data_IF_980976103158
#
_entry.id   IF_980976103158
#
_cell.length_a   1.000
_cell.length_b   1.000
_cell.length_c   1.000
_cell.angle_alpha   90.00
_cell.angle_beta   90.00
_cell.angle_gamma   90.00
#
_symmetry.space_group_name_H-M   'P 1'
#
loop_
_entity.id
_entity.type
_entity.pdbx_description
1 polymer ?
#
# COMPACT_ATOMS: atom_id res chain seq x y z
N UNK A 1 -23.69 -49.56 -42.93
CA UNK A 1 -23.06 -47.91 -42.57
C UNK A 1 -24.20 -46.69 -42.48
N UNK A 2 -24.13 -46.24 -41.60
CA UNK A 2 -24.96 -44.99 -40.88
C UNK A 2 -24.73 -44.72 -39.22
N UNK A 3 -23.69 -45.13 -39.15
CA UNK A 3 -23.47 -44.87 -37.58
C UNK A 3 -23.03 -43.30 -37.57
N UNK A 4 -23.83 -42.93 -35.92
CA UNK A 4 -23.58 -41.13 -35.43
C UNK A 4 -25.05 -40.80 -35.90
N UNK A 5 -25.57 -40.33 -34.88
CA UNK A 5 -25.78 -39.01 -34.19
C UNK A 5 -26.87 -38.74 -33.34
N UNK A 6 -26.93 -39.57 -32.42
CA UNK A 6 -28.11 -39.58 -31.26
C UNK A 6 -27.60 -39.21 -29.72
N UNK A 7 -26.36 -38.86 -29.39
CA UNK A 7 -25.88 -39.36 -28.12
C UNK A 7 -25.46 -37.82 -27.51
N UNK A 8 -25.91 -37.32 -27.97
CA UNK A 8 -26.25 -35.22 -27.26
C UNK A 8 -27.02 -35.44 -26.46
N UNK A 9 -28.30 -36.19 -26.39
CA UNK A 9 -29.42 -35.52 -25.53
C UNK A 9 -29.50 -36.04 -23.93
N UNK A 10 -28.45 -36.79 -23.69
CA UNK A 10 -28.57 -37.23 -22.16
C UNK A 10 -27.38 -36.54 -21.25
N UNK A 11 -26.53 -35.45 -22.06
CA UNK A 11 -25.62 -34.85 -21.23
C UNK A 11 -26.49 -33.32 -20.51
N UNK A 12 -27.33 -33.14 -21.26
CA UNK A 12 -28.29 -31.37 -20.65
C UNK A 12 -29.03 -31.44 -19.53
N UNK A 13 -29.58 -32.80 -19.02
CA UNK A 13 -30.66 -33.20 -17.99
C UNK A 13 -29.47 -32.70 -16.57
N UNK A 14 -28.33 -33.40 -16.50
CA UNK A 14 -27.28 -33.13 -15.20
C UNK A 14 -26.78 -31.67 -14.93
N UNK A 15 -27.00 -30.36 -16.08
CA UNK A 15 -26.58 -29.24 -16.22
C UNK A 15 -27.62 -28.56 -15.20
N UNK A 16 -28.75 -29.08 -15.15
CA UNK A 16 -30.15 -28.06 -14.44
C UNK A 16 -30.22 -28.62 -13.07
N UNK A 17 -29.90 -29.39 -12.63
CA UNK A 17 -29.74 -30.00 -10.97
C UNK A 17 -28.71 -29.73 -10.49
N UNK A 18 -27.66 -29.04 -10.73
CA UNK A 18 -26.49 -28.18 -10.28
C UNK A 18 -26.80 -26.84 -10.16
N UNK A 19 -27.01 -25.96 -9.03
CA UNK A 19 -27.16 -24.83 -9.42
C UNK A 19 -25.62 -24.35 -9.20
N UNK A 20 -25.07 -24.20 -10.10
CA UNK A 20 -23.97 -22.84 -10.56
C UNK A 20 -23.76 -22.48 -11.52
N UNK A 21 -23.67 -21.43 -11.70
CA UNK A 21 -23.91 -20.73 -13.39
C UNK A 21 -22.19 -21.07 -13.46
N UNK A 22 -21.55 -21.65 -14.32
CA UNK A 22 -20.15 -21.65 -14.58
C UNK A 22 -20.01 -20.39 -15.53
N UNK A 23 -19.53 -19.14 -14.74
CA UNK A 23 -18.80 -18.16 -15.29
C UNK A 23 -18.95 -16.84 -14.84
N UNK A 24 -19.76 -16.88 -13.87
CA UNK A 24 -19.45 -15.35 -13.06
C UNK A 24 -18.42 -15.19 -11.93
N UNK A 25 -17.32 -15.96 -12.67
CA UNK A 25 -15.65 -15.86 -11.74
C UNK A 25 -16.22 -14.21 -12.30
N UNK A 26 -16.43 -13.39 -11.18
CA UNK A 26 -16.42 -11.71 -11.80
C UNK A 26 -15.00 -11.99 -11.39
N UNK A 27 -13.61 -11.58 -12.34
CA UNK A 27 -12.69 -10.72 -12.59
C UNK A 27 -12.79 -9.24 -12.00
N UNK A 28 -12.53 -9.45 -10.68
CA UNK A 28 -12.79 -7.80 -10.26
C UNK A 28 -12.23 -6.73 -11.57
N UNK A 29 -12.88 -5.89 -11.85
CA UNK A 29 -12.88 -5.14 -12.93
C UNK A 29 -11.56 -4.74 -12.81
N UNK A 30 -10.92 -4.88 -13.84
CA UNK A 30 -9.41 -4.38 -14.14
C UNK A 30 -9.40 -3.05 -13.88
N UNK A 31 -9.80 -2.22 -13.33
CA UNK A 31 -10.04 -0.88 -13.38
C UNK A 31 -11.01 -0.20 -12.12
N UNK A 32 -11.10 -1.42 -11.17
CA UNK A 32 -12.28 -0.87 -10.10
C UNK A 32 -11.59 -1.76 -8.94
N UNK A 33 -10.15 -1.78 -8.41
CA UNK A 33 -9.28 -1.89 -7.66
C UNK A 33 -8.79 -0.16 -7.53
N UNK A 34 -9.71 0.69 -7.07
CA UNK A 34 -9.37 2.07 -6.39
C UNK A 34 -8.27 2.57 -6.04
N UNK A 35 -7.62 3.38 -6.99
CA UNK A 35 -6.25 3.41 -6.50
C UNK A 35 -5.52 3.11 -5.10
N UNK A 36 -5.02 1.94 -5.21
CA UNK A 36 -4.25 1.39 -3.64
C UNK A 36 -3.23 2.12 -2.81
N UNK A 37 -2.95 2.94 -3.74
CA UNK A 37 -2.55 4.07 -3.47
C UNK A 37 -3.06 5.04 -2.31
N UNK A 38 -4.47 5.90 -3.19
CA UNK A 38 -4.94 6.34 -2.57
C UNK A 38 -6.40 6.06 -1.67
N UNK A 39 -6.26 4.45 -1.89
CA UNK A 39 -7.12 3.59 0.01
C UNK A 39 -6.19 3.71 0.59
N UNK A 40 -4.68 3.32 0.82
CA UNK A 40 -3.49 3.57 1.74
C UNK A 40 -3.75 4.77 2.30
N UNK A 41 -3.54 6.18 2.16
CA UNK A 41 -3.62 7.31 2.51
C UNK A 41 -4.97 7.63 2.99
N UNK A 42 -6.36 6.88 2.79
CA UNK A 42 -7.14 7.29 2.93
C UNK A 42 -7.29 6.71 4.26
N UNK A 43 -6.87 5.09 4.42
CA UNK A 43 -6.96 4.77 5.69
C UNK A 43 -5.58 4.81 7.07
N UNK A 44 -5.09 6.04 6.20
CA UNK A 44 -3.98 6.36 7.35
C UNK A 44 -4.46 7.45 7.66
N UNK A 45 -5.02 8.50 7.01
CA UNK A 45 -5.45 9.63 7.67
C UNK A 45 -6.66 9.24 8.64
N UNK A 46 -7.49 8.31 8.52
CA UNK A 46 -8.45 7.37 9.46
C UNK A 46 -7.99 7.29 10.86
N UNK A 47 -6.73 7.54 10.67
CA UNK A 47 -5.76 6.98 11.82
C UNK A 47 -5.14 5.39 11.86
N UNK A 48 -5.31 4.81 10.25
CA UNK A 48 -4.93 3.31 10.68
C UNK A 48 -3.13 3.45 11.00
N UNK A 49 -2.54 2.64 11.58
CA UNK A 49 -1.23 2.86 11.61
C UNK A 49 -0.79 1.76 10.13
N UNK A 50 0.47 1.42 9.58
CA UNK A 50 0.78 0.48 8.66
C UNK A 50 0.50 -1.09 9.11
N UNK A 51 0.25 -1.46 10.20
CA UNK A 51 0.13 -2.70 10.29
C UNK A 51 -0.72 -3.12 10.29
N UNK A 52 -2.12 -2.18 10.67
CA UNK A 52 -3.56 -2.12 10.22
C UNK A 52 -3.86 -2.10 8.56
N UNK A 53 -3.12 -1.02 8.52
CA UNK A 53 -3.77 -0.92 6.66
C UNK A 53 -2.98 -2.10 6.26
N UNK A 54 -2.04 -2.68 6.18
CA UNK A 54 -1.67 -3.92 5.70
C UNK A 54 -2.54 -5.18 6.06
N UNK A 55 -2.92 -5.22 7.14
CA UNK A 55 -4.04 -6.07 7.04
C UNK A 55 -5.22 -6.04 7.14
N UNK A 56 -5.47 -5.11 6.85
CA UNK A 56 -6.94 -4.50 5.86
C UNK A 56 -7.18 -5.15 4.52
N UNK A 57 -5.68 -4.71 4.03
CA UNK A 57 -4.94 -5.51 2.55
C UNK A 57 -4.34 -6.64 2.45
N UNK A 58 -4.80 -7.10 3.14
CA UNK A 58 -4.49 -8.95 2.98
C UNK A 58 -4.20 -9.64 1.66
N UNK A 59 -5.54 -9.31 0.83
CA UNK A 59 -5.84 -9.44 -0.35
C UNK A 59 -5.10 -9.31 -1.79
N UNK A 60 -4.05 -7.84 -0.95
CA UNK A 60 -3.16 -7.02 -2.14
C UNK A 60 -1.69 -7.89 -2.48
N UNK A 61 -0.96 -8.27 -3.56
CA UNK A 61 -0.12 -9.29 -4.11
C UNK A 61 1.20 -7.95 -2.81
N UNK A 62 2.22 -9.27 -2.41
CA UNK A 62 3.60 -8.39 -2.40
C UNK A 62 3.99 -7.18 -3.29
N UNK A 63 3.76 -7.57 -4.31
CA UNK A 63 4.38 -6.93 -5.74
C UNK A 63 3.45 -5.34 -5.48
N UNK A 64 2.49 -5.48 -5.56
CA UNK A 64 1.86 -4.39 -5.32
C UNK A 64 1.63 -3.56 -4.22
N UNK A 65 2.10 -4.08 -3.03
CA UNK A 65 2.42 -3.50 -1.80
C UNK A 65 3.35 -2.78 -1.79
N UNK A 66 4.21 -3.36 -2.31
CA UNK A 66 6.26 -2.77 -2.63
C UNK A 66 5.57 -1.46 -3.59
N UNK A 67 4.90 -1.70 -4.75
CA UNK A 67 5.00 -0.54 -5.62
C UNK A 67 4.30 0.86 -4.73
N UNK A 68 3.35 0.41 -4.25
CA UNK A 68 2.79 1.63 -3.36
C UNK A 68 3.72 2.17 -2.41
N UNK A 69 4.45 1.46 -1.58
CA UNK A 69 5.17 1.87 -0.72
C UNK A 69 6.77 2.17 -1.53
N UNK A 70 6.85 1.81 -2.26
CA UNK A 70 7.80 2.95 -3.39
C UNK A 70 7.72 4.24 -3.35
N UNK A 71 6.00 4.37 -3.87
CA UNK A 71 5.72 5.53 -3.81
C UNK A 71 5.30 6.96 -2.94
N UNK A 72 4.95 6.02 -1.92
CA UNK A 72 5.00 6.66 -0.41
C UNK A 72 6.26 6.94 0.26
N UNK A 73 7.41 6.13 -0.15
CA UNK A 73 8.53 6.18 0.35
C UNK A 73 8.51 7.56 -0.21
N UNK A 74 8.67 7.79 -1.82
CA UNK A 74 9.29 9.39 -2.33
C UNK A 74 8.95 10.74 -1.96
N UNK A 75 7.25 10.61 -1.53
CA UNK A 75 5.91 11.35 -1.50
C UNK A 75 6.50 12.03 0.26
N UNK A 76 6.91 11.18 1.13
CA UNK A 76 7.80 11.56 2.31
C UNK A 76 8.94 12.15 2.09
N UNK A 77 9.50 11.45 1.53
CA UNK A 77 11.18 12.36 1.11
C UNK A 77 10.84 13.59 0.25
N UNK A 78 9.99 13.68 -0.82
CA UNK A 78 9.57 14.84 -1.48
C UNK A 78 8.65 15.86 -0.18
N UNK A 79 8.22 15.50 0.77
CA UNK A 79 7.76 16.27 1.56
C UNK A 79 8.69 16.95 2.78
N UNK A 80 9.31 16.40 3.28
CA UNK A 80 10.48 16.58 4.09
C UNK A 80 11.52 18.20 3.19
N UNK A 81 12.00 17.43 1.73
CA UNK A 81 12.72 18.35 0.99
C UNK A 81 11.53 19.86 1.24
N UNK A 82 10.36 19.60 0.55
CA UNK A 82 9.63 20.96 0.82
C UNK A 82 9.95 21.82 2.19
N UNK A 83 9.81 21.01 3.09
CA UNK A 83 10.05 21.39 4.51
C UNK A 83 11.14 22.27 4.51
N UNK A 84 12.01 21.93 3.77
CA UNK A 84 13.24 22.64 3.79
C UNK A 84 14.38 21.98 5.34
N UNK A 85 14.03 20.87 5.67
CA UNK A 85 14.17 20.26 6.78
C UNK A 85 15.72 20.36 6.72
N UNK A 86 16.66 19.54 5.21
CA UNK A 86 18.37 19.80 5.59
C UNK A 86 18.85 21.07 5.86
N UNK A 87 17.91 21.90 5.73
CA UNK A 87 18.08 23.58 6.26
C UNK A 87 18.15 23.99 7.50
N UNK A 88 16.91 23.15 8.08
CA UNK A 88 16.47 23.05 9.92
C UNK A 88 17.19 22.39 10.49
N UNK A 89 17.68 21.42 10.09
CA UNK A 89 19.11 20.25 10.64
C UNK A 89 20.35 21.09 10.69
N UNK A 90 20.56 21.93 9.23
CA UNK A 90 21.81 22.59 9.35
C UNK A 90 22.08 23.57 10.02
N UNK A 91 20.95 24.77 10.52
CA UNK A 91 20.75 25.76 11.24
C UNK A 91 20.25 24.99 12.70
N UNK A 92 20.60 24.01 13.09
CA UNK A 92 20.06 23.44 14.43
C UNK A 92 21.63 23.69 15.20
N UNK A 93 21.06 23.84 16.48
CA UNK A 93 22.26 24.15 17.61
C UNK A 93 21.90 23.26 18.73
N UNK A 94 20.88 23.00 19.07
CA UNK A 94 20.16 22.04 20.30
C UNK A 94 19.75 20.98 20.03
N UNK A 95 19.86 20.15 21.04
CA UNK A 95 18.67 18.33 20.59
C UNK A 95 17.69 18.87 20.64
N UNK A 96 16.79 20.23 21.56
CA UNK A 96 15.54 20.16 21.47
C UNK A 96 15.07 20.24 19.94
N UNK A 97 15.85 21.50 19.12
CA UNK A 97 16.08 21.80 17.72
C UNK A 97 15.82 20.63 16.76
N UNK A 98 16.71 19.55 17.14
CA UNK A 98 16.67 18.24 16.76
C UNK A 98 15.42 17.65 16.97
N UNK A 99 14.89 17.45 18.20
CA UNK A 99 13.82 16.54 18.70
C UNK A 99 12.69 16.86 18.01
N UNK A 100 12.37 18.13 18.01
CA UNK A 100 11.33 18.78 17.16
C UNK A 100 11.63 18.70 15.58
N UNK A 101 12.86 18.20 15.26
CA UNK A 101 13.10 18.26 14.01
C UNK A 101 12.42 16.68 13.61
N UNK A 102 13.30 15.73 14.31
CA UNK A 102 12.89 14.46 14.58
C UNK A 102 11.07 14.16 14.74
N UNK A 103 10.58 15.12 15.21
CA UNK A 103 8.82 14.65 14.99
C UNK A 103 8.31 15.24 14.06
N UNK A 104 8.72 16.26 13.36
CA UNK A 104 8.13 16.70 12.25
C UNK A 104 8.34 15.44 11.57
N UNK A 105 9.78 14.46 11.42
CA UNK A 105 9.06 13.81 10.07
C UNK A 105 8.83 12.44 10.60
N UNK A 106 8.76 12.15 12.02
CA UNK A 106 7.66 10.94 12.71
C UNK A 106 6.53 11.35 11.81
N UNK A 107 6.06 12.91 12.20
CA UNK A 107 4.13 13.00 11.66
C UNK A 107 4.09 12.99 10.31
N UNK A 108 5.22 13.40 9.46
CA UNK A 108 5.38 12.74 7.75
C UNK A 108 5.08 11.43 7.96
N UNK A 109 5.97 10.61 8.22
CA UNK A 109 5.72 9.04 8.34
C UNK A 109 4.29 8.87 8.81
N UNK A 110 3.91 9.32 10.04
CA UNK A 110 2.39 9.05 10.24
C UNK A 110 1.63 8.99 9.27
N UNK A 111 1.64 10.58 8.88
CA UNK A 111 0.72 11.04 7.36
C UNK A 111 0.65 9.63 6.32
N UNK A 112 1.51 9.04 6.03
CA UNK A 112 1.90 8.25 5.01
C UNK A 112 1.24 7.21 5.57
N UNK A 113 1.19 6.61 6.72
CA UNK A 113 1.02 4.93 7.07
C UNK A 113 2.23 4.07 7.34
N UNK A 114 3.42 4.39 7.20
CA UNK A 114 4.67 3.94 6.86
C UNK A 114 5.69 3.85 8.34
N UNK A 115 5.05 4.00 9.65
CA UNK A 115 5.68 3.89 10.69
C UNK A 115 6.63 2.43 10.83
N UNK A 116 6.44 1.71 10.04
CA UNK A 116 7.69 0.01 10.68
C UNK A 116 8.30 0.09 9.21
N UNK A 117 7.90 0.91 8.13
CA UNK A 117 9.12 1.21 7.25
C UNK A 117 10.02 0.85 7.20
N UNK A 118 11.45 0.03 7.36
CA UNK A 118 12.89 0.37 7.91
C UNK A 118 13.64 0.91 6.54
N UNK A 119 13.21 0.84 5.31
CA UNK A 119 13.86 1.52 4.21
C UNK A 119 13.52 2.70 4.08
N UNK A 120 12.39 3.36 4.34
CA UNK A 120 12.22 4.39 4.56
C UNK A 120 13.39 5.25 5.48
N UNK A 121 13.21 4.41 6.91
CA UNK A 121 14.30 5.28 8.08
C UNK A 121 16.03 5.28 7.41
N UNK A 122 15.99 4.19 7.04
CA UNK A 122 17.78 4.50 6.12
C UNK A 122 17.40 5.32 5.06
N UNK A 123 16.50 5.58 4.32
CA UNK A 123 16.57 7.11 3.29
C UNK A 123 16.12 8.25 3.76
N UNK A 124 15.87 8.09 4.81
CA UNK A 124 15.88 9.56 5.57
C UNK A 124 17.37 9.83 6.03
N UNK A 125 17.80 8.94 6.76
CA UNK A 125 19.03 8.86 7.79
C UNK A 125 20.41 9.43 6.43
N UNK A 126 20.08 8.48 5.44
CA UNK A 126 20.95 8.80 4.27
C UNK A 126 21.06 10.31 3.54
N UNK A 127 19.63 10.95 3.09
CA UNK A 127 19.53 11.72 2.37
C UNK A 127 19.36 13.44 3.60
N UNK A 128 19.37 13.02 4.82
CA UNK A 128 19.00 14.16 5.98
C UNK A 128 20.45 14.36 6.66
N UNK A 129 21.08 13.12 7.01
CA UNK A 129 21.89 12.67 7.75
C UNK A 129 21.35 12.67 9.59
N UNK A 130 19.32 12.81 9.61
CA UNK A 130 19.29 11.85 11.12
C UNK A 130 18.89 11.04 11.04
N UNK A 131 18.77 10.22 12.65
CA UNK A 131 18.79 9.41 12.78
C UNK A 131 17.07 9.26 13.77
N UNK A 132 16.10 8.52 13.23
CA UNK A 132 14.79 8.20 13.63
C UNK A 132 14.94 7.23 15.24
N UNK A 133 15.31 7.34 15.97
CA UNK A 133 15.23 6.00 16.98
C UNK A 133 13.67 5.97 17.83
N UNK A 134 13.41 4.79 17.64
CA UNK A 134 11.82 4.61 17.91
C UNK A 134 11.02 5.04 17.24
N UNK A 135 9.68 4.33 16.32
CA UNK A 135 8.68 5.54 15.85
C UNK A 135 7.88 4.56 16.60
#
# INVERSE_FOLDING_TARGET
MILRTKVILIGLLVILLVGVPPGLGQQPPADSRGNLYSIWLKLSLMGHNQSEIEAILNGVTPEQLNRIKNQLRRDVLNSLRRLNLQNEINMSTTEQELYTIREKIRTEIRFAGMENDSRLRRMIRHQFGITLHNI
#
